data_IF_859998051758
#
_entry.id   IF_859998051758
#
_cell.length_a   1.000
_cell.length_b   1.000
_cell.length_c   1.000
_cell.angle_alpha   90.00
_cell.angle_beta   90.00
_cell.angle_gamma   90.00
#
_symmetry.space_group_name_H-M   'P 1'
#
loop_
_entity.id
_entity.type
_entity.pdbx_description
1 polymer ?
#
# COMPACT_ATOMS: atom_id res chain seq x y z
N UNK A 1 -7.00 9.53 8.06
CA UNK A 1 -7.08 8.49 8.94
C UNK A 1 -5.71 8.69 10.11
N UNK A 2 -4.16 8.41 9.35
CA UNK A 2 -3.07 8.18 10.31
C UNK A 2 -3.13 9.38 11.12
N UNK A 3 -3.20 10.79 10.86
CA UNK A 3 -3.29 11.93 11.67
C UNK A 3 -3.98 11.64 13.26
N UNK A 4 -5.68 11.06 13.07
CA UNK A 4 -6.00 10.58 13.90
C UNK A 4 -5.60 9.86 14.81
N UNK A 5 -4.97 8.55 14.13
CA UNK A 5 -4.21 7.21 14.66
C UNK A 5 -3.02 7.90 15.34
N UNK A 6 -2.08 8.72 14.93
CA UNK A 6 -1.25 9.32 15.87
C UNK A 6 -1.64 10.18 17.47
N UNK A 7 -3.23 10.76 17.01
CA UNK A 7 -3.42 11.53 18.37
C UNK A 7 -3.99 10.66 19.28
N UNK A 8 -4.39 9.26 18.62
CA UNK A 8 -5.28 8.20 19.70
C UNK A 8 -3.70 7.59 20.45
N UNK A 9 -3.05 7.14 20.06
CA UNK A 9 -1.68 6.85 20.13
C UNK A 9 -0.85 8.18 21.46
N UNK A 10 -0.79 9.41 21.11
CA UNK A 10 -0.26 10.25 21.89
C UNK A 10 -1.15 10.62 23.41
N UNK A 11 -2.65 9.98 22.72
CA UNK A 11 -3.42 10.25 24.02
C UNK A 11 -3.14 9.07 24.54
N UNK A 12 -2.32 7.92 24.88
CA UNK A 12 -2.31 6.26 25.67
C UNK A 12 -3.61 5.90 25.32
N UNK A 13 -4.64 6.17 24.19
CA UNK A 13 -5.65 5.28 23.99
C UNK A 13 -5.27 4.03 23.26
N UNK A 14 -4.28 3.88 22.04
CA UNK A 14 -4.15 2.63 21.39
C UNK A 14 -2.50 2.46 21.09
N UNK A 15 -2.53 1.09 21.33
CA UNK A 15 -0.46 1.14 20.89
C UNK A 15 -0.61 -0.07 20.00
N UNK A 16 0.41 0.25 19.53
CA UNK A 16 1.01 -0.21 18.16
C UNK A 16 1.98 -1.68 18.03
N UNK A 17 2.58 -1.45 19.10
CA UNK A 17 3.63 -2.41 19.61
C UNK A 17 3.71 -3.37 18.97
N UNK A 18 2.43 -4.75 19.03
CA UNK A 18 2.19 -5.70 18.47
C UNK A 18 1.24 -5.55 17.57
N UNK A 19 1.40 -4.55 16.73
CA UNK A 19 0.20 -4.25 15.39
C UNK A 19 1.81 -4.70 14.62
N UNK A 20 0.87 -5.92 13.53
CA UNK A 20 1.64 -5.93 12.39
C UNK A 20 1.32 -5.35 11.02
N UNK A 21 2.17 -4.54 10.47
CA UNK A 21 1.18 -3.63 8.97
C UNK A 21 1.47 -4.47 7.89
N UNK A 22 0.98 -4.96 6.81
CA UNK A 22 1.20 -5.05 5.65
C UNK A 22 0.69 -3.93 4.35
N UNK A 23 1.64 -2.85 3.40
CA UNK A 23 0.96 -2.09 2.42
C UNK A 23 0.42 -2.92 1.49
N UNK A 24 -0.21 -1.71 0.92
CA UNK A 24 -1.06 -2.61 -0.08
C UNK A 24 0.25 -2.72 -2.08
N UNK A 25 1.16 -1.58 -1.98
CA UNK A 25 1.99 -1.49 -3.15
C UNK A 25 2.99 -0.71 -2.52
N UNK A 26 4.12 -1.08 -3.64
CA UNK A 26 4.81 0.07 -3.80
C UNK A 26 5.62 -0.20 -5.67
N UNK A 27 6.05 1.44 -5.82
CA UNK A 27 6.59 1.19 -7.13
C UNK A 27 7.84 0.48 -7.49
N UNK A 28 7.81 -0.18 -8.60
CA UNK A 28 8.84 -0.64 -9.43
C UNK A 28 10.21 0.24 -9.81
N UNK A 29 11.37 0.03 -9.20
CA UNK A 29 12.22 0.86 -10.00
C UNK A 29 12.34 2.40 -9.05
N UNK A 30 11.86 2.43 -7.91
CA UNK A 30 12.01 3.75 -7.52
C UNK A 30 12.63 3.96 -6.19
N UNK A 31 13.54 4.60 -5.81
CA UNK A 31 14.38 4.76 -4.47
C UNK A 31 13.85 4.30 -3.45
N UNK A 32 13.95 4.03 -2.14
CA UNK A 32 13.38 3.66 -0.93
C UNK A 32 13.07 4.87 -0.39
N UNK A 33 13.97 5.89 -0.69
CA UNK A 33 14.64 7.33 0.42
C UNK A 33 13.61 8.07 -0.74
N UNK A 34 13.27 8.38 -2.15
CA UNK A 34 12.68 8.83 -2.97
C UNK A 34 11.61 9.58 -2.36
N UNK A 35 10.87 10.66 -2.00
CA UNK A 35 9.83 11.23 -1.70
C UNK A 35 8.56 10.78 -1.62
N UNK A 36 8.27 10.04 -2.93
CA UNK A 36 7.47 9.75 -3.70
C UNK A 36 7.17 8.09 -3.59
N UNK A 37 8.07 7.55 -2.81
CA UNK A 37 8.18 6.15 -2.66
C UNK A 37 6.77 5.81 -1.14
N UNK A 38 6.28 4.91 -1.19
CA UNK A 38 5.31 4.12 -0.96
C UNK A 38 5.46 3.79 0.42
N UNK A 39 7.00 3.47 0.52
CA UNK A 39 7.90 3.45 1.93
C UNK A 39 8.25 4.85 2.42
N UNK A 40 8.74 5.63 1.81
CA UNK A 40 8.88 7.18 2.35
C UNK A 40 7.43 7.71 2.88
N UNK A 41 6.34 7.70 2.21
CA UNK A 41 5.32 8.12 2.44
C UNK A 41 4.79 7.27 4.06
N UNK A 42 4.97 6.30 4.09
CA UNK A 42 4.05 5.48 5.18
C UNK A 42 5.52 6.03 6.54
N UNK A 43 6.58 5.87 6.67
CA UNK A 43 7.48 6.62 7.57
C UNK A 43 7.12 7.89 8.11
N UNK A 44 7.34 8.50 6.75
CA UNK A 44 6.79 10.43 7.41
C UNK A 44 5.66 10.44 7.55
N UNK A 45 4.62 9.80 7.02
CA UNK A 45 3.31 10.42 7.70
C UNK A 45 2.78 9.39 9.22
N UNK A 46 3.18 8.12 9.12
CA UNK A 46 2.94 7.26 10.32
C UNK A 46 4.16 6.64 11.19
N UNK A 47 4.34 6.02 10.40
CA UNK A 47 5.38 4.88 11.13
C UNK A 47 6.33 5.32 12.64
N UNK A 48 6.74 6.90 11.94
CA UNK A 48 7.73 7.44 12.76
C UNK A 48 7.17 7.67 13.97
N UNK A 49 5.73 8.18 14.18
CA UNK A 49 4.78 8.85 15.12
C UNK A 49 4.36 8.12 15.90
N UNK A 50 4.35 6.42 16.10
CA UNK A 50 4.01 5.65 16.94
C UNK A 50 4.66 4.41 17.55
N UNK A 51 4.62 3.66 18.29
CA UNK A 51 5.18 2.71 19.04
C UNK A 51 5.41 1.27 18.16
N UNK A 52 5.38 1.15 16.91
CA UNK A 52 5.30 0.25 16.47
C UNK A 52 7.17 -0.34 16.04
N UNK A 53 7.18 -2.28 16.45
CA UNK A 53 8.41 -2.32 16.06
C UNK A 53 8.54 -2.26 14.44
N UNK A 54 9.55 -1.44 14.12
CA UNK A 54 9.90 -2.04 12.76
C UNK A 54 9.93 -3.42 12.54
N UNK A 55 10.40 -4.37 12.56
CA UNK A 55 10.39 -6.08 12.46
C UNK A 55 9.06 -6.06 11.83
N UNK A 56 7.88 -5.46 12.53
CA UNK A 56 6.48 -5.86 12.18
C UNK A 56 5.70 -4.50 10.96
N UNK A 57 6.57 -3.77 10.35
CA UNK A 57 6.21 -3.07 9.60
C UNK A 57 6.81 -3.97 8.13
N UNK A 58 6.09 -4.05 7.05
CA UNK A 58 6.27 -4.92 5.65
C UNK A 58 5.74 -4.48 4.82
N UNK A 59 6.43 -3.81 3.74
CA UNK A 59 6.29 -3.15 2.84
C UNK A 59 7.07 -4.12 1.73
N UNK A 60 6.04 -3.82 0.43
CA UNK A 60 6.38 -4.45 -1.36
C UNK A 60 8.24 -3.77 -1.40
N UNK A 61 9.12 -4.68 -1.31
CA UNK A 61 10.19 -3.94 -2.33
C UNK A 61 9.98 -4.14 -3.58
N UNK A 62 10.03 -3.25 -4.07
CA UNK A 62 9.43 -2.11 -5.67
C UNK A 62 11.31 -2.27 -6.19
N UNK A 63 11.98 -2.76 -5.48
CA UNK A 63 13.54 -2.84 -5.99
C UNK A 63 14.51 -3.60 -5.73
N UNK A 64 13.78 -4.99 -5.26
CA UNK A 64 13.97 -6.60 -5.31
C UNK A 64 14.95 -6.77 -6.21
N UNK A 65 15.47 -7.82 -6.64
CA UNK A 65 16.42 -8.14 -7.66
C UNK A 65 15.58 -8.98 -8.29
N UNK A 66 14.37 -10.12 -7.79
CA UNK A 66 13.66 -10.67 -8.28
C UNK A 66 12.28 -10.52 -7.59
N UNK A 67 11.28 -9.53 -8.40
CA UNK A 67 9.90 -9.45 -8.20
C UNK A 67 8.97 -10.17 -7.84
N UNK A 68 8.73 -11.36 -8.25
CA UNK A 68 8.62 -12.21 -8.58
C UNK A 68 8.01 -13.16 -6.97
N UNK A 69 9.54 -13.40 -6.76
CA UNK A 69 9.95 -14.11 -5.48
C UNK A 69 9.70 -12.78 -4.36
N UNK A 70 9.74 -11.99 -4.57
CA UNK A 70 9.11 -10.94 -3.16
C UNK A 70 7.91 -10.51 -3.38
N UNK A 71 7.01 -10.87 -4.22
CA UNK A 71 5.50 -11.10 -3.82
C UNK A 71 4.96 -12.19 -3.64
N UNK A 72 5.50 -13.68 -3.97
CA UNK A 72 5.75 -14.82 -3.51
C UNK A 72 5.94 -14.65 -1.92
N UNK A 73 7.20 -14.46 -1.51
CA UNK A 73 7.39 -14.33 0.51
C UNK A 73 6.59 -12.79 0.71
N UNK A 74 5.98 -11.91 -0.24
CA UNK A 74 4.96 -10.89 0.99
C UNK A 74 4.23 -11.90 0.91
N UNK A 75 3.04 -12.81 0.29
CA UNK A 75 1.86 -13.41 0.92
C UNK A 75 1.95 -14.49 1.52
N UNK A 76 3.87 -15.28 1.78
CA UNK A 76 3.64 -15.93 2.75
C UNK A 76 4.15 -15.85 4.07
N UNK A 77 4.70 -14.30 4.35
CA UNK A 77 4.86 -13.16 5.52
C UNK A 77 3.12 -13.05 5.91
N UNK A 78 2.16 -12.81 5.40
CA UNK A 78 1.33 -12.52 5.77
C UNK A 78 0.51 -14.23 6.19
N UNK A 79 0.69 -14.57 5.61
CA UNK A 79 0.07 -16.30 5.96
C UNK A 79 0.36 -16.56 7.57
N UNK A 80 1.81 -16.52 7.42
CA UNK A 80 3.10 -16.91 8.53
C UNK A 80 2.23 -16.01 10.21
N UNK A 81 1.91 -14.61 9.10
CA UNK A 81 1.57 -13.76 10.74
C UNK A 81 -0.16 -14.32 10.93
N UNK A 82 -0.69 -14.90 10.27
CA UNK A 82 -2.39 -15.61 11.00
C UNK A 82 -3.27 -15.02 9.73
N UNK A 83 -2.80 -13.76 8.93
CA UNK A 83 -3.55 -13.46 8.02
C UNK A 83 -3.79 -12.33 8.33
N UNK A 84 -4.53 -11.05 7.43
CA UNK A 84 -4.76 -10.00 7.71
C UNK A 84 -6.18 -10.00 8.39
N UNK A 85 -6.56 -9.52 9.74
CA UNK A 85 -7.48 -8.86 10.53
C UNK A 85 -8.51 -8.04 9.81
N UNK A 86 -7.39 -6.47 9.56
CA UNK A 86 -8.22 -5.61 9.24
C UNK A 86 -7.33 -4.49 8.14
N UNK A 87 -8.23 -5.29 7.02
CA UNK A 87 -7.78 -4.32 5.95
C UNK A 87 -8.11 -3.09 5.30
N UNK A 88 -7.68 -1.38 5.57
CA UNK A 88 -8.01 -0.56 5.65
C UNK A 88 -7.50 -0.23 4.23
N UNK A 89 -8.32 0.16 3.19
CA UNK A 89 -8.00 1.16 1.87
C UNK A 89 -8.93 2.04 1.35
N UNK A 90 -8.21 2.48 0.40
CA UNK A 90 -9.34 3.90 -0.62
C UNK A 90 -9.47 3.17 -1.70
N UNK A 91 -10.94 3.80 -2.43
CA UNK A 91 -11.54 2.93 -3.29
C UNK A 91 -11.21 4.20 -4.97
N UNK A 92 -10.78 3.73 -5.86
CA UNK A 92 -10.25 4.89 -7.14
C UNK A 92 -11.84 5.20 -7.15
N UNK A 93 -11.48 6.32 -8.41
CA UNK A 93 -12.95 6.46 -8.89
C UNK A 93 -13.31 5.53 -9.66
N UNK A 94 -12.57 5.38 -10.52
CA UNK A 94 -12.80 3.80 -11.38
C UNK A 94 -13.36 2.40 -10.65
N UNK A 95 -13.07 2.53 -9.57
CA UNK A 95 -13.36 1.68 -8.73
C UNK A 95 -12.01 0.77 -8.21
N UNK A 96 -11.35 0.77 -8.33
CA UNK A 96 -9.74 0.11 -8.24
C UNK A 96 -9.58 0.12 -6.51
N UNK A 97 -9.00 -0.93 -6.33
CA UNK A 97 -8.79 -1.14 -4.48
C UNK A 97 -7.15 -1.42 -5.33
N UNK A 98 -6.31 -0.54 -4.37
CA UNK A 98 -4.54 -0.64 -4.41
C UNK A 98 -4.30 -0.53 -5.83
N UNK A 99 -3.33 -1.67 -6.66
CA UNK A 99 -2.98 -0.94 -7.94
C UNK A 99 -4.09 -2.23 -8.99
N UNK A 100 -4.99 -2.84 -8.35
CA UNK A 100 -5.68 -3.70 -9.11
C UNK A 100 -6.91 -2.79 -10.35
N UNK A 101 -6.33 -2.17 -11.15
CA UNK A 101 -7.22 -1.45 -12.09
C UNK A 101 -8.52 -2.43 -12.88
N UNK A 102 -8.76 -1.91 -13.23
CA UNK A 102 -10.39 -2.51 -14.35
C UNK A 102 -9.99 -3.68 -15.02
N UNK A 103 -10.39 -5.07 -15.05
CA UNK A 103 -9.63 -5.87 -15.62
C UNK A 103 -8.91 -7.39 -14.90
N UNK A 104 -8.76 -7.00 -13.83
CA UNK A 104 -8.16 -7.69 -12.80
C UNK A 104 -8.75 -8.34 -11.94
N UNK A 105 -8.13 -10.00 -12.16
CA UNK A 105 -9.14 -11.01 -11.43
C UNK A 105 -9.06 -10.89 -10.58
N UNK A 106 -10.57 -11.40 -10.51
CA UNK A 106 -11.09 -10.96 -8.87
C UNK A 106 -10.40 -11.76 -8.01
N UNK A 107 -9.58 -12.77 -8.37
CA UNK A 107 -9.04 -14.22 -7.41
C UNK A 107 -7.24 -13.68 -7.46
N UNK A 108 -6.98 -12.50 -8.52
CA UNK A 108 -5.70 -11.73 -8.06
C UNK A 108 -5.09 -11.81 -6.85
N UNK A 109 -4.14 -12.62 -6.28
CA UNK A 109 -2.61 -12.57 -5.52
C UNK A 109 -1.83 -11.46 -5.93
N UNK A 110 -0.74 -11.05 -5.07
CA UNK A 110 0.14 -10.56 -5.35
C UNK A 110 1.12 -10.10 -6.11
N UNK A 111 1.00 -9.37 -6.98
CA UNK A 111 1.63 -9.70 -8.47
C UNK A 111 2.49 -8.29 -8.80
N UNK A 112 3.34 -8.13 -10.21
CA UNK A 112 3.81 -6.90 -10.71
C UNK A 112 2.82 -6.76 -11.47
N UNK A 113 2.54 -5.62 -11.67
CA UNK A 113 1.08 -4.64 -12.13
C UNK A 113 1.95 -3.36 -13.49
N UNK A 114 2.11 -3.55 -14.12
CA UNK A 114 1.95 -2.48 -15.28
C UNK A 114 0.40 -1.75 -15.12
N UNK A 115 0.83 0.05 -14.96
CA UNK A 115 0.14 0.69 -14.49
C UNK A 115 -0.66 1.16 -16.32
N UNK A 116 -1.63 1.38 -15.87
CA UNK A 116 -2.46 2.19 -16.83
C UNK A 116 -2.11 3.75 -17.53
N UNK A 117 -2.34 3.90 -18.24
CA UNK A 117 -2.26 5.45 -18.68
C UNK A 117 -3.17 6.37 -17.80
N UNK A 118 -4.17 5.99 -17.21
CA UNK A 118 -4.98 7.25 -16.70
C UNK A 118 -4.38 7.55 -15.08
N UNK A 119 -3.65 6.38 -14.70
CA UNK A 119 -3.16 5.79 -13.28
C UNK A 119 -1.70 6.85 -13.24
N UNK A 120 -1.08 6.93 -14.67
CA UNK A 120 0.58 7.50 -14.79
C UNK A 120 -0.46 9.30 -14.54
N UNK A 121 -0.83 9.36 -15.67
CA UNK A 121 -1.71 10.74 -15.27
C UNK A 121 -2.13 11.33 -14.48
N UNK A 122 -2.96 10.67 -12.92
CA UNK A 122 -3.16 10.89 -12.29
C UNK A 122 -1.94 11.50 -11.16
N UNK A 123 -1.28 10.17 -11.19
CA UNK A 123 0.11 10.10 -10.23
C UNK A 123 1.31 11.50 -10.74
N UNK A 124 1.06 11.60 -12.04
CA UNK A 124 2.01 12.49 -12.61
C UNK A 124 1.78 14.15 -11.47
N UNK A 125 1.11 14.26 -10.88
CA UNK A 125 1.21 15.10 -9.79
C UNK A 125 1.96 15.21 -9.04
N UNK A 126 2.55 14.16 -8.37
CA UNK A 126 3.17 13.83 -7.37
C UNK A 126 4.47 14.07 -8.16
N UNK A 127 4.39 13.93 -9.63
CA UNK A 127 6.07 14.00 -9.80
C UNK A 127 6.19 14.95 -10.53
N UNK A 128 5.83 15.79 -10.44
CA UNK A 128 5.97 17.50 -11.02
C UNK A 128 5.55 17.48 -12.08
N UNK A 129 4.12 17.37 -11.95
CA UNK A 129 3.24 17.05 -13.54
C UNK A 129 4.30 16.67 -14.70
N UNK A 130 5.13 15.58 -14.23
CA UNK A 130 5.47 14.85 -15.71
C UNK A 130 5.53 13.59 -15.49
N UNK A 131 4.69 12.85 -16.68
CA UNK A 131 4.57 11.54 -16.78
C UNK A 131 5.35 10.74 -17.13
N UNK A 132 7.09 10.94 -17.43
CA UNK A 132 8.00 10.57 -18.06
C UNK A 132 8.69 10.08 -16.75
N UNK A 133 8.11 10.67 -15.54
CA UNK A 133 9.10 10.42 -13.96
C UNK A 133 8.24 9.21 -13.45
N UNK A 134 6.75 8.87 -13.64
CA UNK A 134 6.25 8.25 -13.09
C UNK A 134 6.19 6.34 -13.37
N UNK A 135 6.93 6.05 -12.31
CA UNK A 135 6.87 4.63 -12.50
C UNK A 135 5.98 3.98 -13.38
N UNK A 136 6.35 2.90 -14.36
CA UNK A 136 5.13 2.25 -14.73
C UNK A 136 4.81 0.94 -14.40
N UNK A 137 5.86 0.41 -13.79
CA UNK A 137 5.13 -0.59 -12.61
C UNK A 137 5.29 -0.75 -11.06
N UNK A 138 4.20 -0.96 -10.83
CA UNK A 138 3.87 -1.48 -9.18
C UNK A 138 4.00 -2.76 -9.12
N UNK A 139 4.47 -2.68 -7.78
CA UNK A 139 4.24 -4.10 -6.88
C UNK A 139 2.69 -3.87 -6.29
N UNK A 140 1.82 -4.63 -6.32
CA UNK A 140 0.69 -4.92 -5.63
C UNK A 140 0.24 -6.16 -5.29
N UNK A 141 -0.71 -5.88 -3.52
CA UNK A 141 -1.72 -7.19 -2.87
C UNK A 141 -2.67 -7.38 -4.18
N UNK A 142 -3.06 -8.67 -4.62
CA UNK A 142 -4.25 -9.08 -5.19
C UNK A 142 -5.83 -8.47 -4.85
N UNK A 143 -6.46 -8.64 -5.17
CA UNK A 143 -7.95 -8.56 -4.83
C UNK A 143 -8.43 -10.05 -4.11
N UNK A 144 -7.98 -11.13 -4.42
CA UNK A 144 -7.70 -12.04 -3.75
C UNK A 144 -7.27 -12.25 -2.15
N UNK A 145 -5.95 -11.36 -2.37
CA UNK A 145 -5.01 -11.04 -0.97
C UNK A 145 -6.14 -10.12 -0.05
N UNK A 146 -6.79 -9.22 -0.85
CA UNK A 146 -7.69 -8.07 0.16
C UNK A 146 -8.98 -8.92 1.16
N UNK A 147 -9.47 -10.09 0.08
CA UNK A 147 -10.57 -10.26 0.29
C UNK A 147 -10.26 -11.97 1.39
N UNK A 148 -8.69 -11.78 1.70
CA UNK A 148 -8.45 -12.97 2.46
C UNK A 148 -8.81 -12.46 4.07
N UNK A 149 -8.60 -11.22 4.16
CA UNK A 149 -8.39 -10.62 5.42
C UNK A 149 -9.71 -10.84 5.70
N UNK A 150 -9.88 -10.85 7.57
CA UNK A 150 -11.20 -10.95 8.23
C UNK A 150 -12.43 -9.47 8.32
N UNK A 151 -11.96 -8.42 7.63
CA UNK A 151 -12.26 -7.58 7.74
C UNK A 151 -12.16 -6.42 6.92
N UNK A 152 -12.70 -5.33 5.96
CA UNK A 152 -12.54 -4.95 4.92
C UNK A 152 -13.03 -3.03 5.53
N UNK A 153 -12.18 -2.00 5.43
CA UNK A 153 -12.80 -1.06 5.52
C UNK A 153 -12.24 -0.27 4.56
N UNK A 154 -13.32 0.41 3.74
CA UNK A 154 -13.13 1.53 2.51
C UNK A 154 -13.65 2.76 3.29
N UNK A 155 -12.39 3.46 2.60
CA UNK A 155 -12.35 4.90 3.22
C UNK A 155 -12.87 5.65 1.76
N UNK A 156 -14.11 6.30 1.36
CA UNK A 156 -14.85 6.79 0.28
C UNK A 156 -14.88 8.00 0.63
N UNK A 157 -14.09 9.20 0.32
CA UNK A 157 -14.16 10.46 0.51
C UNK A 157 -14.97 10.53 -0.99
N UNK A 158 -16.49 11.47 -0.90
CA UNK A 158 -17.08 11.32 -2.27
C UNK A 158 -16.89 12.77 -2.94
N UNK A 159 -15.33 13.29 -2.65
CA UNK A 159 -15.04 14.47 -3.41
C UNK A 159 -14.09 13.83 -3.76
N UNK A 160 -13.62 13.34 -5.26
CA UNK A 160 -12.55 13.07 -6.00
C UNK A 160 -11.29 12.97 -4.88
N UNK A 161 -11.36 11.31 -5.31
CA UNK A 161 -10.07 10.36 -4.82
C UNK A 161 -8.37 10.92 -4.54
N UNK A 162 -8.06 11.69 -3.15
CA UNK A 162 -6.84 12.28 -3.28
C UNK A 162 -6.83 11.93 -1.40
N UNK A 163 -5.78 10.59 -1.53
CA UNK A 163 -4.71 10.30 -0.91
C UNK A 163 -3.02 10.72 -1.67
#
# INVERSE_FOLDING_TARGET
>A
MYKKLIELFKDGKVSFKYVKTFNMDEYVGLPRDHPESYHYYMFENFFKHIDIDPKNVHLLDGNAPNLEKECVEYEEKIKQSGGVDLFVGGIGPDGHIAFNEPGSSLVSRTRVKTLAQDTLEANARFFNNDISKVPKQALTVGVGTVMDAREVLFDSFLRGCVY
#
